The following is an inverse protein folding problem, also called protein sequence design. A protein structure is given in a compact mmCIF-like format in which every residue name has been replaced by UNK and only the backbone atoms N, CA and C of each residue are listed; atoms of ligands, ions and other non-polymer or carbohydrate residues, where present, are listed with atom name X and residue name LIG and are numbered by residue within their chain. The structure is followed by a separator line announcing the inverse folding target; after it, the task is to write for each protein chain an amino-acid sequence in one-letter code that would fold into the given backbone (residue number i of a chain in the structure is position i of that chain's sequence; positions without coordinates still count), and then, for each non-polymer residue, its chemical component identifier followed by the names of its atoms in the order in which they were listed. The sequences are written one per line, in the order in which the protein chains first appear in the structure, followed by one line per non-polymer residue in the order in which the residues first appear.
data_IF_847480881379
#
_entry.id   IF_847480881379
#
_cell.length_a   1.000
_cell.length_b   1.000
_cell.length_c   1.000
_cell.angle_alpha   90.00
_cell.angle_beta   90.00
_cell.angle_gamma   90.00
#
_symmetry.space_group_name_H-M   'P 1'
#
loop_
_entity.id
_entity.type
_entity.pdbx_description
1 polymer ?
#
# COMPACT_ATOMS: atom_id res chain seq x y z
N UNK A 1 -23.99 -9.63 1.37
CA UNK A 1 -22.81 -9.39 1.07
C UNK A 1 -23.36 -8.33 -0.52
N UNK A 2 -22.48 -6.93 -1.18
CA UNK A 2 -22.76 -6.84 -2.59
C UNK A 2 -21.98 -7.24 -3.41
N UNK A 3 -22.46 -7.35 -4.48
CA UNK A 3 -22.13 -8.40 -5.54
C UNK A 3 -21.28 -7.14 -6.23
N UNK A 4 -20.31 -7.45 -6.69
CA UNK A 4 -18.94 -6.38 -7.29
C UNK A 4 -19.20 -6.45 -8.76
N UNK A 5 -19.40 -4.73 -8.94
CA UNK A 5 -19.77 -4.42 -10.49
C UNK A 5 -19.73 -5.40 -11.80
N UNK A 6 -20.88 -5.65 -12.40
CA UNK A 6 -20.97 -6.91 -13.54
C UNK A 6 -19.75 -6.82 -14.62
N UNK A 7 -18.98 -5.16 -14.64
CA UNK A 7 -17.98 -5.44 -15.81
C UNK A 7 -16.75 -6.51 -15.53
N UNK A 8 -16.47 -7.00 -13.96
CA UNK A 8 -15.60 -8.01 -13.60
C UNK A 8 -16.24 -9.46 -13.48
N UNK A 9 -17.68 -9.55 -13.53
CA UNK A 9 -18.30 -11.14 -13.62
C UNK A 9 -18.35 -11.32 -15.26
N UNK A 10 -18.09 -10.83 -16.54
CA UNK A 10 -18.61 -11.21 -17.87
C UNK A 10 -17.47 -11.37 -18.29
N UNK A 11 -16.18 -11.34 -17.14
CA UNK A 11 -14.90 -11.75 -17.97
C UNK A 11 -14.30 -12.96 -17.79
N UNK A 12 -15.05 -13.56 -16.48
CA UNK A 12 -14.21 -15.18 -15.63
C UNK A 12 -15.85 -15.93 -15.44
N UNK A 13 -17.31 -15.58 -15.61
CA UNK A 13 -17.77 -16.57 -14.93
C UNK A 13 -18.03 -16.87 -13.55
N UNK A 14 -17.32 -16.37 -12.93
CA UNK A 14 -16.64 -16.38 -11.42
C UNK A 14 -18.14 -15.70 -10.69
N UNK A 15 -18.59 -16.07 -9.38
CA UNK A 15 -19.57 -14.96 -8.73
C UNK A 15 -18.36 -14.64 -7.56
N UNK A 16 -17.91 -13.49 -7.64
CA UNK A 16 -17.00 -13.09 -6.87
C UNK A 16 -17.75 -12.02 -5.78
N UNK A 17 -18.19 -12.16 -4.50
CA UNK A 17 -18.38 -10.98 -3.62
C UNK A 17 -17.49 -9.81 -3.60
N UNK A 18 -17.66 -8.68 -2.96
CA UNK A 18 -16.50 -7.94 -2.41
C UNK A 18 -15.34 -8.37 -1.10
N UNK A 19 -15.80 -9.20 -0.54
CA UNK A 19 -15.26 -10.01 0.47
C UNK A 19 -14.30 -10.72 -0.03
N UNK A 20 -14.71 -11.73 -1.36
CA UNK A 20 -13.34 -12.75 -1.79
C UNK A 20 -12.61 -11.12 -2.48
N UNK A 21 -12.90 -10.25 -3.65
CA UNK A 21 -12.02 -9.22 -3.86
C UNK A 21 -10.94 -8.76 -3.07
N UNK A 22 -11.40 -8.44 -1.60
CA UNK A 22 -10.88 -7.60 -0.78
C UNK A 22 -9.84 -8.47 0.08
N UNK A 23 -10.21 -10.00 0.52
CA UNK A 23 -9.52 -11.34 0.78
C UNK A 23 -8.42 -11.38 -0.85
N UNK A 24 -8.67 -11.38 -1.62
CA UNK A 24 -7.38 -11.10 -2.76
C UNK A 24 -6.90 -10.51 -2.88
N UNK A 25 -7.02 -8.89 -2.33
CA UNK A 25 -6.11 -8.53 -2.48
C UNK A 25 -4.91 -7.93 -1.67
N UNK A 26 -5.62 -8.59 -0.65
CA UNK A 26 -4.97 -8.96 1.01
C UNK A 26 -4.20 -9.94 0.88
N UNK A 27 -4.13 -10.52 -0.09
CA UNK A 27 -3.14 -12.19 -0.51
C UNK A 27 -2.19 -11.47 -1.23
N UNK A 28 -2.41 -10.11 -1.99
CA UNK A 28 -1.49 -10.34 -2.93
C UNK A 28 -0.64 -9.19 -2.66
N UNK A 29 -1.12 -8.40 -1.59
CA UNK A 29 -0.17 -7.43 -1.05
C UNK A 29 1.02 -8.01 -0.34
N UNK A 30 0.14 -9.38 0.51
CA UNK A 30 1.19 -10.34 1.45
C UNK A 30 2.41 -10.76 1.06
N UNK A 31 2.51 -11.52 -0.45
CA UNK A 31 2.79 -12.15 -1.17
C UNK A 31 4.15 -10.97 -2.10
N UNK A 32 3.66 -10.21 -2.41
CA UNK A 32 4.49 -8.73 -2.38
C UNK A 32 5.23 -8.53 -1.44
N UNK A 33 5.06 -8.02 0.24
CA UNK A 33 5.51 -7.98 0.84
C UNK A 33 6.74 -9.17 1.14
N UNK A 34 6.64 -10.14 1.13
CA UNK A 34 7.36 -11.03 1.60
C UNK A 34 8.49 -11.59 0.47
N UNK A 35 8.22 -11.04 -0.77
CA UNK A 35 9.26 -11.37 -2.09
C UNK A 35 10.06 -10.05 -1.76
N UNK A 36 8.97 -8.99 -1.09
CA UNK A 36 10.34 -7.74 -1.00
C UNK A 36 11.66 -7.79 0.30
N UNK A 37 10.67 -8.67 1.16
CA UNK A 37 11.98 -8.95 2.34
C UNK A 37 12.48 -10.14 1.75
N UNK A 38 12.05 -11.44 1.11
CA UNK A 38 13.14 -12.28 0.62
C UNK A 38 14.13 -11.06 -0.05
N UNK A 39 13.70 -9.94 -1.18
CA UNK A 39 15.11 -9.48 -1.72
C UNK A 39 15.80 -8.03 -0.67
N UNK A 40 15.94 -8.68 0.68
CA UNK A 40 16.31 -7.74 1.33
C UNK A 40 15.98 -6.29 1.92
N UNK A 41 14.76 -6.09 1.46
CA UNK A 41 14.18 -4.87 1.44
C UNK A 41 13.88 -4.97 2.90
N UNK A 42 14.70 -3.75 3.89
CA UNK A 42 14.15 -3.43 5.14
C UNK A 42 13.05 -2.21 5.47
N UNK A 43 12.98 -2.02 6.27
CA UNK A 43 12.12 -0.68 6.64
C UNK A 43 12.98 0.62 6.52
N UNK A 44 14.07 0.44 5.69
CA UNK A 44 14.87 1.91 5.71
C UNK A 44 14.96 2.24 4.60
N UNK A 45 14.11 0.99 3.65
CA UNK A 45 14.03 1.42 1.82
C UNK A 45 12.12 2.09 1.76
N UNK A 46 11.63 2.03 3.13
CA UNK A 46 10.50 2.88 3.09
C UNK A 46 10.43 4.11 3.99
N UNK A 47 11.64 4.47 2.87
CA UNK A 47 11.58 6.20 3.29
C UNK A 47 11.39 6.83 2.28
N UNK A 48 10.77 7.87 2.69
CA UNK A 48 10.74 9.50 1.55
C UNK A 48 12.03 9.82 0.88
N UNK A 49 11.81 10.42 -0.14
CA UNK A 49 12.84 11.05 -0.33
C UNK A 49 13.15 12.29 0.88
N UNK A 50 14.58 12.38 0.65
CA UNK A 50 15.73 13.69 1.58
C UNK A 50 14.63 15.09 1.17
N UNK A 51 13.79 15.68 0.20
CA UNK A 51 13.74 16.93 -0.20
C UNK A 51 12.37 17.28 0.32
N UNK A 52 11.60 15.72 1.21
CA UNK A 52 10.48 16.03 1.61
C UNK A 52 10.55 16.46 3.34
N UNK A 53 11.87 16.11 3.31
CA UNK A 53 12.18 16.73 5.05
C UNK A 53 12.42 18.04 4.90
N UNK A 54 13.52 18.52 4.05
CA UNK A 54 14.06 19.85 3.72
C UNK A 54 13.15 20.91 3.13
N UNK A 55 12.56 20.68 1.97
CA UNK A 55 11.60 21.43 1.24
C UNK A 55 10.39 21.51 1.57
N UNK A 56 10.27 22.81 2.18
CA UNK A 56 8.44 22.78 2.62
C UNK A 56 7.93 23.36 1.20
N UNK A 57 6.50 22.67 1.27
CA UNK A 57 6.00 23.52 0.21
C UNK A 57 4.81 24.14 -0.08
N UNK A 58 4.95 25.23 -0.85
CA UNK A 58 3.79 26.56 -0.71
C UNK A 58 2.36 25.80 -0.79
N UNK A 59 1.27 26.74 -0.31
CA UNK A 59 0.79 27.24 0.68
C UNK A 59 1.22 27.02 2.23
N UNK A 60 1.62 25.69 2.48
CA UNK A 60 1.32 25.39 3.86
C UNK A 60 2.43 25.28 4.68
N UNK A 61 3.53 25.17 3.78
CA UNK A 61 5.39 25.12 3.74
C UNK A 61 5.69 24.14 4.97
N UNK A 62 4.76 23.10 4.82
CA UNK A 62 4.65 21.66 5.81
C UNK A 62 6.24 21.57 5.29
N UNK A 63 6.39 20.60 5.91
CA UNK A 63 8.16 19.37 5.97
C UNK A 63 7.32 18.02 6.49
N UNK A 64 7.83 17.23 6.17
CA UNK A 64 8.15 15.88 7.17
C UNK A 64 8.63 15.94 8.11
N UNK A 65 7.92 15.64 9.30
CA UNK A 65 8.55 15.94 10.35
C UNK A 65 8.22 14.52 11.00
N UNK A 66 8.08 13.34 10.84
CA UNK A 66 8.06 12.04 11.17
C UNK A 66 9.29 11.59 11.54
N UNK A 67 9.56 10.97 12.36
CA UNK A 67 10.62 10.03 12.71
C UNK A 67 11.11 8.93 12.09
N UNK A 68 12.18 8.29 11.41
CA UNK A 68 12.46 6.60 11.33
C UNK A 68 11.53 6.04 12.27
N UNK A 69 11.59 6.10 13.27
CA UNK A 69 11.06 4.87 14.82
C UNK A 69 9.64 5.26 14.79
N UNK A 70 9.02 6.08 14.29
CA UNK A 70 7.68 6.41 14.19
C UNK A 70 7.01 5.51 13.09
N UNK A 71 7.74 5.35 11.63
CA UNK A 71 7.16 5.07 10.82
C UNK A 71 7.58 3.80 10.74
N UNK A 72 8.11 2.92 11.66
CA UNK A 72 8.60 1.84 12.17
C UNK A 72 7.70 1.21 12.68
N UNK A 73 6.88 2.18 13.30
CA UNK A 73 5.92 0.92 14.44
C UNK A 73 4.51 0.82 13.30
N UNK A 74 4.06 1.74 12.48
CA UNK A 74 3.10 1.04 11.52
C UNK A 74 2.98 -0.46 10.91
#
# INVERSE_FOLDING_TARGET
SEAVPTAWQGLGGWALTVDDVTALGTSVLKTERAFNQAAAFTNAHDRLPEFFVTESVPPHNAVWDFSDEEIDEF
#
